data_IF_013973154100
#
_entry.id   IF_013973154100
#
_cell.length_a   1.000
_cell.length_b   1.000
_cell.length_c   1.000
_cell.angle_alpha   90.00
_cell.angle_beta   90.00
_cell.angle_gamma   90.00
#
_symmetry.space_group_name_H-M   'P 1'
#
loop_
_entity.id
_entity.type
_entity.pdbx_description
1 polymer ?
#
# COMPACT_ATOMS: atom_id res chain seq x y z
N UNK A 1 8.01 -13.41 1.65
CA UNK A 1 7.55 -14.39 1.88
C UNK A 1 6.16 -13.79 2.03
N UNK A 2 4.98 -14.52 1.62
CA UNK A 2 3.59 -13.82 1.61
C UNK A 2 2.72 -15.40 1.48
N UNK A 3 1.21 -14.72 2.12
CA UNK A 3 0.20 -15.74 2.03
C UNK A 3 -1.01 -14.56 2.26
N UNK A 4 -1.88 -15.50 1.73
CA UNK A 4 -3.46 -15.26 2.07
C UNK A 4 -4.48 -16.41 2.33
N UNK A 5 -5.60 -16.26 3.40
CA UNK A 5 -6.69 -17.18 3.58
C UNK A 5 -7.51 -16.91 3.23
N UNK A 6 -9.06 -16.94 2.54
CA UNK A 6 -9.91 -16.66 2.14
C UNK A 6 -11.18 -17.34 3.26
N UNK A 7 -12.12 -16.75 3.24
CA UNK A 7 -13.31 -17.16 4.40
C UNK A 7 -14.68 -16.43 3.63
N UNK A 8 -15.40 -17.37 3.56
CA UNK A 8 -16.71 -16.35 2.81
C UNK A 8 -16.01 -15.02 1.78
N UNK A 9 -16.60 -14.58 1.92
CA UNK A 9 -16.44 -12.74 1.22
C UNK A 9 -15.18 -12.62 1.79
N UNK A 10 -14.16 -13.12 2.94
CA UNK A 10 -13.22 -12.43 3.23
C UNK A 10 -12.13 -13.14 2.65
N UNK A 11 -10.74 -12.09 2.18
CA UNK A 11 -9.65 -12.29 2.44
C UNK A 11 -8.89 -11.38 3.04
N UNK A 12 -7.84 -12.22 3.89
CA UNK A 12 -7.20 -11.51 4.70
C UNK A 12 -5.43 -12.26 4.34
N UNK A 13 -4.35 -11.18 4.16
CA UNK A 13 -3.12 -11.11 3.28
C UNK A 13 -1.93 -11.08 4.41
N UNK A 14 -0.98 -11.37 4.61
CA UNK A 14 0.46 -11.25 4.99
C UNK A 14 1.34 -10.97 4.38
N UNK A 15 2.33 -10.05 4.03
CA UNK A 15 3.51 -10.10 3.48
C UNK A 15 4.96 -9.83 4.24
N UNK A 16 5.77 -10.53 3.80
CA UNK A 16 7.02 -10.25 4.56
C UNK A 16 8.17 -9.93 3.44
N UNK A 17 8.48 -8.74 3.18
CA UNK A 17 9.51 -8.93 2.10
C UNK A 17 11.03 -8.01 3.15
N UNK A 18 12.58 -8.32 2.39
CA UNK A 18 13.49 -7.96 2.77
C UNK A 18 14.03 -6.97 1.44
N UNK A 19 14.47 -5.92 1.06
CA UNK A 19 14.98 -5.55 0.32
C UNK A 19 16.20 -4.94 0.51
N UNK A 20 17.15 -5.70 -0.15
CA UNK A 20 18.45 -4.99 -0.10
C UNK A 20 19.12 -4.34 -1.44
N UNK A 21 20.37 -3.66 -1.41
CA UNK A 21 21.04 -3.20 -2.39
C UNK A 21 23.11 -3.17 -1.75
N UNK A 22 23.75 -3.38 -2.54
CA UNK A 22 25.30 -2.93 -3.15
C UNK A 22 25.78 -1.66 -3.39
N UNK A 23 24.42 -0.89 -3.45
CA UNK A 23 24.87 0.69 -3.47
C UNK A 23 25.62 1.05 -2.53
N UNK A 24 26.59 2.18 -2.96
CA UNK A 24 27.43 2.48 -1.52
C UNK A 24 26.52 3.55 -0.31
N UNK A 25 25.98 2.97 0.84
CA UNK A 25 25.60 3.72 1.58
C UNK A 25 24.02 3.41 1.46
N UNK A 26 23.59 2.14 1.20
CA UNK A 26 22.48 1.14 0.93
C UNK A 26 22.29 0.64 2.04
N UNK A 27 21.18 0.33 2.94
CA UNK A 27 20.94 -0.04 3.82
C UNK A 27 19.98 -1.23 3.55
N UNK A 28 19.97 -2.59 4.05
CA UNK A 28 18.55 -3.18 3.88
C UNK A 28 17.48 -2.82 5.02
N UNK A 29 16.18 -2.71 3.79
CA UNK A 29 14.91 -2.81 4.66
C UNK A 29 14.26 -3.89 4.75
N UNK A 30 13.32 -4.21 5.80
CA UNK A 30 12.34 -4.77 5.55
C UNK A 30 10.73 -4.75 5.98
N UNK A 31 10.02 -5.00 4.78
CA UNK A 31 8.75 -4.64 4.85
C UNK A 31 7.76 -5.51 5.55
N UNK A 32 6.55 -5.01 6.14
CA UNK A 32 6.04 -5.99 6.50
C UNK A 32 4.46 -5.66 5.99
N UNK A 33 2.90 -6.32 5.41
CA UNK A 33 2.52 -5.80 4.56
C UNK A 33 1.41 -6.46 5.51
N UNK A 34 0.28 -6.14 5.37
CA UNK A 34 -1.58 -6.80 6.46
C UNK A 34 -2.44 -6.51 5.57
N UNK A 35 -3.38 -7.01 5.17
CA UNK A 35 -4.46 -7.09 3.87
C UNK A 35 -5.31 -7.05 4.28
N UNK A 36 -6.60 -6.87 3.94
CA UNK A 36 -7.73 -7.63 3.92
C UNK A 36 -8.79 -7.21 2.98
N UNK A 37 -9.51 -7.68 2.56
CA UNK A 37 -10.70 -7.35 1.42
C UNK A 37 -11.73 -8.42 1.25
N UNK A 38 -13.16 -7.52 1.35
CA UNK A 38 -14.00 -8.16 1.57
C UNK A 38 -14.84 -7.95 0.53
N UNK A 39 -15.85 -8.87 0.07
CA UNK A 39 -16.29 -8.73 -1.60
C UNK A 39 -17.80 -9.29 -1.02
N UNK A 40 -18.86 -8.68 -1.03
CA UNK A 40 -20.69 -8.61 -1.30
C UNK A 40 -20.85 -8.38 -2.21
N UNK A 41 -22.38 -9.42 -2.89
CA UNK A 41 -22.19 -8.73 -3.97
C UNK A 41 -21.88 -7.78 -5.20
N UNK A 42 -22.07 -6.87 -5.51
CA UNK A 42 -21.15 -5.61 -6.35
C UNK A 42 -20.36 -4.61 -5.74
N UNK A 43 -20.05 -5.35 -4.28
CA UNK A 43 -19.28 -4.50 -3.67
C UNK A 43 -17.78 -5.21 -2.89
N UNK A 44 -16.85 -4.51 -3.09
CA UNK A 44 -15.40 -4.83 -3.05
C UNK A 44 -15.00 -3.41 -1.30
N UNK A 45 -14.73 -4.03 -0.73
CA UNK A 45 -14.00 -3.28 0.42
C UNK A 45 -12.64 -3.89 0.64
N UNK A 46 -11.54 -2.62 1.02
CA UNK A 46 -10.12 -3.45 0.53
C UNK A 46 -10.04 -2.31 2.04
N UNK A 47 -8.72 -3.01 2.46
CA UNK A 47 -7.42 -2.49 3.22
C UNK A 47 -5.92 -2.55 3.78
N UNK A 48 -5.24 -1.87 3.25
CA UNK A 48 -4.01 -2.40 3.21
C UNK A 48 -3.08 -1.45 4.58
N UNK A 49 -1.72 -2.08 5.18
CA UNK A 49 -1.12 -1.52 6.19
C UNK A 49 0.17 -2.30 5.69
N UNK A 50 1.22 -1.05 5.79
CA UNK A 50 2.67 -1.64 5.47
C UNK A 50 3.77 -0.98 6.23
N UNK A 51 4.93 -1.36 6.80
CA UNK A 51 5.59 -1.03 7.69
C UNK A 51 6.58 -1.29 6.80
N UNK A 52 7.93 -0.33 6.65
CA UNK A 52 8.92 -0.15 6.31
C UNK A 52 10.23 -0.17 7.41
N UNK A 53 10.80 -0.88 7.44
CA UNK A 53 11.59 -1.01 8.65
C UNK A 53 13.15 -0.79 7.84
N UNK A 54 13.83 0.63 8.01
CA UNK A 54 15.08 1.06 7.38
C UNK A 54 16.40 0.29 8.52
N UNK A 55 17.16 -0.39 8.06
CA UNK A 55 17.91 -1.46 9.14
C UNK A 55 18.75 -0.55 9.94
N UNK A 56 19.11 -0.29 10.86
CA UNK A 56 20.18 0.90 11.80
C UNK A 56 19.84 1.89 11.32
N UNK A 57 18.58 2.35 11.16
CA UNK A 57 18.24 3.86 10.71
C UNK A 57 16.87 4.49 11.62
N UNK A 58 16.88 5.99 11.91
CA UNK A 58 15.27 6.26 12.22
C UNK A 58 14.88 6.50 11.19
N UNK A 59 14.79 5.94 9.73
CA UNK A 59 14.63 6.73 8.09
C UNK A 59 13.37 5.04 8.48
N UNK A 60 12.43 4.93 8.67
CA UNK A 60 11.36 3.86 8.38
C UNK A 60 10.10 4.81 7.53
N UNK A 61 9.41 4.03 7.73
CA UNK A 61 7.90 4.33 6.56
C UNK A 61 7.00 3.73 7.23
N UNK A 62 5.58 4.24 7.29
CA UNK A 62 4.51 3.47 7.52
C UNK A 62 3.31 3.83 6.35
N UNK A 63 2.82 2.87 5.45
CA UNK A 63 1.72 3.15 4.64
C UNK A 63 0.46 2.48 4.80
N UNK A 64 -0.66 3.42 4.75
CA UNK A 64 -2.25 2.90 4.93
C UNK A 64 -2.55 2.94 3.72
N UNK A 65 -3.93 1.91 3.12
CA UNK A 65 -4.38 2.14 1.68
C UNK A 65 -5.96 1.73 2.19
N UNK A 66 -6.83 2.64 1.83
CA UNK A 66 -8.10 2.02 2.00
C UNK A 66 -8.96 2.37 0.74
N UNK A 67 -10.06 0.91 0.12
CA UNK A 67 -10.17 1.13 -1.19
C UNK A 67 -11.95 0.64 -1.27
N UNK A 68 -12.64 1.09 -2.17
CA UNK A 68 -13.61 0.93 -2.12
C UNK A 68 -14.02 0.55 -3.82
N UNK A 69 -14.63 -0.80 -4.66
CA UNK A 69 -15.29 -1.29 -5.86
C UNK A 69 -16.24 -1.36 -5.88
N UNK A 70 -17.58 -0.70 -6.87
CA UNK A 70 -18.78 -0.66 -6.98
C UNK A 70 -18.76 -1.54 -8.52
N UNK A 71 -18.83 -2.90 -8.77
CA UNK A 71 -19.35 -3.20 -9.63
C UNK A 71 -20.49 -2.90 -10.21
N UNK A 72 -20.48 -2.29 -11.36
CA UNK A 72 -21.48 -1.74 -12.42
C UNK A 72 -21.87 -2.86 -13.53
N UNK A 73 -20.97 -4.18 -13.71
CA UNK A 73 -20.75 -4.92 -14.84
C UNK A 73 -20.03 -5.80 -14.33
N UNK A 74 -19.77 -7.48 -15.09
CA UNK A 74 -18.54 -7.78 -15.51
C UNK A 74 -17.87 -7.38 -15.75
N UNK A 75 -17.52 -6.35 -16.63
CA UNK A 75 -16.55 -5.51 -17.45
C UNK A 75 -16.50 -4.15 -17.02
N UNK A 76 -17.42 -3.38 -15.79
CA UNK A 76 -17.70 -2.04 -15.51
C UNK A 76 -17.14 -1.61 -13.91
N UNK A 77 -16.45 -1.10 -13.34
CA UNK A 77 -16.39 -0.96 -12.33
C UNK A 77 -15.75 0.27 -11.42
N UNK A 78 -16.76 0.89 -10.49
CA UNK A 78 -16.33 2.23 -10.63
C UNK A 78 -15.28 2.03 -8.97
N UNK A 79 -14.60 2.98 -8.86
CA UNK A 79 -13.67 2.66 -7.67
C UNK A 79 -13.18 4.06 -7.12
N UNK A 80 -12.82 3.81 -5.46
CA UNK A 80 -12.22 5.07 -4.63
C UNK A 80 -10.99 4.43 -4.32
N UNK A 81 -9.82 5.37 -3.95
CA UNK A 81 -9.13 4.92 -3.11
C UNK A 81 -8.49 5.87 -1.86
N UNK A 82 -7.93 5.72 -0.89
CA UNK A 82 -7.70 6.84 -0.08
C UNK A 82 -5.84 6.23 0.63
N UNK A 83 -5.16 6.60 0.31
CA UNK A 83 -4.01 6.19 0.89
C UNK A 83 -2.93 7.17 1.57
N UNK A 84 -2.11 7.02 2.21
CA UNK A 84 -1.64 7.97 3.36
C UNK A 84 -0.03 7.18 3.92
N UNK A 85 1.38 7.98 3.51
CA UNK A 85 2.32 6.99 3.74
C UNK A 85 3.10 8.23 4.84
N UNK A 86 3.18 7.90 5.84
CA UNK A 86 4.54 8.27 7.26
C UNK A 86 5.85 8.21 6.97
N UNK A 87 6.25 9.15 6.61
CA UNK A 87 7.80 9.21 6.79
C UNK A 87 8.26 9.38 7.91
N UNK A 88 9.02 8.71 8.59
CA UNK A 88 10.22 9.28 9.92
C UNK A 88 11.64 9.63 9.18
N UNK A 89 11.98 10.30 10.24
CA UNK A 89 13.09 10.73 10.39
C UNK A 89 13.49 11.94 8.79
N UNK A 90 14.70 11.60 8.12
CA UNK A 90 14.61 11.74 6.87
C UNK A 90 14.36 11.33 5.53
N UNK A 91 13.65 10.19 5.82
CA UNK A 91 12.46 9.40 5.01
C UNK A 91 11.77 10.12 3.80
N UNK A 92 12.39 9.75 2.45
CA UNK A 92 11.64 10.25 1.21
C UNK A 92 10.91 9.10 0.81
N UNK A 93 10.50 8.91 0.99
CA UNK A 93 9.50 7.52 0.13
C UNK A 93 8.16 8.17 -0.26
N UNK A 94 7.84 7.21 -1.41
CA UNK A 94 6.95 8.35 -2.32
C UNK A 94 5.99 6.89 -2.53
N UNK A 95 4.27 7.46 -2.77
CA UNK A 95 2.86 6.61 -3.07
C UNK A 95 2.65 7.18 -4.25
N UNK A 96 1.62 6.63 -4.93
CA UNK A 96 1.28 7.48 -6.14
C UNK A 96 1.59 8.53 -6.88
N UNK A 97 2.54 8.77 -7.35
CA UNK A 97 3.38 9.60 -8.25
C UNK A 97 3.83 10.65 -7.52
N UNK A 98 3.44 11.14 -6.11
CA UNK A 98 3.27 12.20 -5.06
C UNK A 98 5.09 12.37 -5.71
N UNK A 99 5.59 13.81 -6.32
CA UNK A 99 7.24 14.34 -5.64
C UNK A 99 7.23 14.54 -3.93
N UNK A 100 8.30 13.66 -3.36
CA UNK A 100 8.54 13.77 -1.93
C UNK A 100 10.31 14.42 -2.12
N UNK A 101 10.73 15.57 -1.69
CA UNK A 101 12.27 16.02 -1.52
C UNK A 101 12.82 15.07 -1.16
N UNK A 102 13.99 14.83 -1.26
CA UNK A 102 15.09 13.89 -0.59
C UNK A 102 15.30 14.42 0.75
N UNK A 103 15.49 14.19 1.87
CA UNK A 103 15.98 14.05 3.05
C UNK A 103 14.68 14.97 4.31
N UNK A 104 13.78 15.24 3.52
CA UNK A 104 12.69 15.78 4.03
C UNK A 104 11.84 15.26 5.25
N UNK A 105 11.68 14.09 5.49
CA UNK A 105 10.59 13.29 5.87
C UNK A 105 9.29 13.96 6.02
N UNK A 106 8.95 14.56 4.58
CA UNK A 106 7.52 15.11 4.05
C UNK A 106 6.56 13.66 4.02
N UNK A 107 5.51 13.36 4.91
CA UNK A 107 4.32 13.03 4.46
C UNK A 107 3.84 12.89 3.12
N UNK A 108 3.19 11.87 2.25
CA UNK A 108 2.25 11.59 1.26
C UNK A 108 1.01 11.16 1.50
N UNK A 109 -0.46 11.58 0.90
CA UNK A 109 -1.40 11.56 0.78
C UNK A 109 -1.89 11.75 -0.35
N UNK A 110 -2.96 10.34 -0.39
CA UNK A 110 -3.44 10.67 -2.33
C UNK A 110 -4.80 10.10 -2.11
N UNK A 111 -5.67 10.64 -2.95
CA UNK A 111 -7.06 10.68 -3.66
C UNK A 111 -7.04 9.74 -4.95
N UNK A 112 -7.75 8.81 -5.32
CA UNK A 112 -8.24 8.45 -6.68
C UNK A 112 -9.24 7.74 -6.34
N UNK A 113 -9.90 8.64 -7.58
CA UNK A 113 -11.45 7.75 -8.30
C UNK A 113 -11.52 7.56 -9.57
N UNK A 114 -11.81 6.50 -10.01
CA UNK A 114 -11.89 6.34 -11.26
C UNK A 114 -13.09 5.19 -11.35
N UNK A 115 -12.87 4.81 -13.07
CA UNK A 115 -13.65 3.75 -13.77
C UNK A 115 -12.56 2.77 -14.41
N UNK A 116 -13.05 1.62 -14.39
CA UNK A 116 -12.04 0.67 -15.23
C UNK A 116 -13.30 -0.21 -16.23
N UNK A 117 -12.93 -0.13 -17.11
CA UNK A 117 -13.92 -1.00 -18.36
C UNK A 117 -12.64 -2.09 -18.99
N UNK A 118 -12.93 -2.91 -18.94
CA UNK A 118 -12.19 -4.48 -19.72
C UNK A 118 -13.71 -4.60 -21.33
N UNK A 119 -12.71 -4.42 -22.29
CA UNK A 119 -13.36 -4.87 -23.35
C UNK A 119 -13.04 -5.82 -24.37
#
# INVERSE_FOLDING_TARGET
MNGSYAIGGLTLSAAYLVSDSTAPGARRAAHTVLGAAYDLGPHRWMAELNRRDLRNSPNDAQAMAVGYDYRLSKRTTLYGRLLRLNNQGTAANTLALAPVTAGSGDDVRALALGIRHNF
#
